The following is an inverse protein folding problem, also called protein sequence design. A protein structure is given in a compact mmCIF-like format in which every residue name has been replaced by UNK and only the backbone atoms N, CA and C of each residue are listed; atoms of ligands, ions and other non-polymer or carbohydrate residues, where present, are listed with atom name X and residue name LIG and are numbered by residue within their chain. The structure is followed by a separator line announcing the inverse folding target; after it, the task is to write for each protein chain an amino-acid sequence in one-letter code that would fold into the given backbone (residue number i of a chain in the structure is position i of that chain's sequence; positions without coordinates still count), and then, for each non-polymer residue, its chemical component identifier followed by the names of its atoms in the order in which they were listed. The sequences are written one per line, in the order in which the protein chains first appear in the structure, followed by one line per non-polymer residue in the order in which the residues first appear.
data_IF_245141446633
#
_entry.id   IF_245141446633
#
_cell.length_a   1.000
_cell.length_b   1.000
_cell.length_c   1.000
_cell.angle_alpha   90.00
_cell.angle_beta   90.00
_cell.angle_gamma   90.00
#
_symmetry.space_group_name_H-M   'P 1'
#
loop_
_entity.id
_entity.type
_entity.pdbx_description
1 polymer ?
#
# COMPACT_ATOMS: atom_id res chain seq x y z
N UNK A 1 28.29 1.98 1.99
CA UNK A 1 26.32 2.23 2.61
C UNK A 1 26.03 3.46 2.13
N UNK A 2 26.53 3.91 1.14
CA UNK A 2 25.92 5.28 0.22
C UNK A 2 25.01 4.44 -0.71
N UNK A 3 23.80 5.41 -0.50
CA UNK A 3 22.30 4.38 -1.29
C UNK A 3 21.50 4.28 -0.45
N UNK A 4 21.28 3.62 0.94
CA UNK A 4 20.86 2.70 1.60
C UNK A 4 19.98 4.19 2.06
N UNK A 5 20.23 5.00 2.78
CA UNK A 5 19.93 6.28 2.98
C UNK A 5 19.00 6.43 2.06
N UNK A 6 19.43 6.90 0.75
CA UNK A 6 18.74 7.57 -0.42
C UNK A 6 17.41 6.34 -0.94
N UNK A 7 17.62 5.55 -0.76
CA UNK A 7 16.35 4.38 -1.24
C UNK A 7 15.52 4.49 -0.13
N UNK A 8 15.68 4.53 1.22
CA UNK A 8 14.64 4.83 2.26
C UNK A 8 14.10 6.33 2.55
N UNK A 9 14.76 7.29 1.94
CA UNK A 9 14.10 8.94 1.55
C UNK A 9 12.80 8.74 0.90
N UNK A 10 14.13 8.30 -0.74
CA UNK A 10 12.60 8.26 -1.62
C UNK A 10 11.37 7.54 -1.23
N UNK A 11 11.27 6.19 -0.57
CA UNK A 11 10.66 5.52 -0.67
C UNK A 11 9.29 6.14 0.63
N UNK A 12 9.75 7.01 1.26
CA UNK A 12 9.21 7.90 2.18
C UNK A 12 8.35 8.62 1.59
N UNK A 13 9.65 9.74 0.76
CA UNK A 13 8.82 10.77 -0.14
C UNK A 13 7.24 10.14 -1.35
N UNK A 14 7.50 9.25 -0.90
CA UNK A 14 6.62 8.69 -2.37
C UNK A 14 5.32 7.87 -1.41
N UNK A 15 6.06 7.42 -0.57
CA UNK A 15 4.49 7.52 0.26
C UNK A 15 3.68 8.61 1.22
N UNK A 16 4.14 9.17 1.49
CA UNK A 16 4.16 10.84 1.76
C UNK A 16 3.20 11.35 0.45
N UNK A 17 3.62 11.59 -0.63
CA UNK A 17 2.61 11.50 -1.60
C UNK A 17 1.86 11.44 -2.04
N UNK A 18 1.62 9.85 -1.65
CA UNK A 18 0.50 8.87 -2.26
C UNK A 18 -0.51 8.96 -1.27
N UNK A 19 0.14 8.51 -0.22
CA UNK A 19 -1.29 8.58 1.07
C UNK A 19 -1.61 10.39 1.39
N UNK A 20 -1.09 11.42 1.43
CA UNK A 20 -1.29 12.70 1.17
C UNK A 20 -1.63 13.21 -0.08
N UNK A 21 -1.71 12.68 -1.31
CA UNK A 21 -2.84 12.94 -2.47
C UNK A 21 -4.01 11.82 -2.67
N UNK A 22 -3.78 10.36 -2.11
CA UNK A 22 -5.30 9.72 -2.24
C UNK A 22 -5.88 10.33 -0.56
N UNK A 23 -6.01 10.67 0.13
CA UNK A 23 -6.08 11.44 1.58
C UNK A 23 -6.70 12.53 1.17
N UNK A 24 -5.82 13.54 0.58
CA UNK A 24 -6.73 14.76 0.08
C UNK A 24 -8.30 14.52 -1.28
N UNK A 25 -7.67 13.60 -2.02
CA UNK A 25 -8.63 13.32 -2.84
C UNK A 25 -9.93 12.77 -2.20
N UNK A 26 -9.77 12.30 -1.76
CA UNK A 26 -11.19 11.26 -0.85
C UNK A 26 -11.81 12.95 0.12
N UNK A 27 -11.00 13.21 1.02
CA UNK A 27 -11.30 14.98 1.71
C UNK A 27 -12.11 15.36 0.74
N UNK A 28 -11.57 16.43 -0.49
CA UNK A 28 -12.23 16.74 -1.07
C UNK A 28 -13.21 16.28 -1.66
N UNK A 29 -13.74 14.93 -2.82
CA UNK A 29 -14.63 14.59 -3.40
C UNK A 29 -15.62 14.11 -2.35
N UNK A 30 -15.63 13.59 -0.98
CA UNK A 30 -16.09 13.35 -0.01
C UNK A 30 -17.63 12.59 -0.80
N UNK A 31 -16.52 10.98 -1.84
CA UNK A 31 -17.18 9.98 -2.25
C UNK A 31 -17.34 8.80 -1.26
N UNK A 32 -18.26 8.24 -1.19
CA UNK A 32 -18.54 7.07 -0.60
C UNK A 32 -18.09 5.96 -1.15
N UNK A 33 -16.49 5.41 -0.38
CA UNK A 33 -15.49 4.38 -1.16
C UNK A 33 -15.81 2.71 -0.62
N UNK A 34 -17.18 2.84 -0.09
CA UNK A 34 -17.40 1.03 0.35
C UNK A 34 -17.49 0.12 -0.74
N UNK A 35 -17.67 0.55 -2.15
CA UNK A 35 -17.83 -0.26 -2.94
C UNK A 35 -16.50 -1.23 -3.13
N UNK A 36 -15.14 -0.52 -2.79
CA UNK A 36 -14.07 -1.01 -2.65
C UNK A 36 -13.77 -2.06 -1.96
N UNK A 37 -14.61 -2.37 -0.56
CA UNK A 37 -14.40 -3.66 0.22
C UNK A 37 -14.48 -5.07 -0.75
N UNK A 38 -15.14 -5.11 -1.47
CA UNK A 38 -15.13 -6.53 -2.09
C UNK A 38 -13.59 -6.24 -3.07
N UNK A 39 -13.05 -5.49 -3.71
CA UNK A 39 -11.67 -5.74 -4.08
C UNK A 39 -10.56 -5.37 -2.80
N UNK A 40 -11.07 -5.29 -2.05
CA UNK A 40 -9.56 -5.38 -0.98
C UNK A 40 -9.77 -6.73 -0.38
N UNK A 41 -10.77 -7.42 -0.35
CA UNK A 41 -11.02 -8.57 -0.14
C UNK A 41 -10.19 -10.02 -1.25
N UNK A 42 -10.69 -9.58 -2.63
CA UNK A 42 -10.54 -10.35 -3.39
C UNK A 42 -8.90 -9.84 -3.76
N UNK A 43 -8.61 -8.89 -3.38
CA UNK A 43 -6.92 -8.19 -3.71
C UNK A 43 -5.93 -8.66 -2.63
N UNK A 44 -7.00 -9.52 -1.24
CA UNK A 44 -5.88 -9.56 -0.67
C UNK A 44 -5.64 -10.94 -0.35
N UNK A 45 -6.53 -11.78 -1.07
CA UNK A 45 -6.49 -13.29 -1.71
C UNK A 45 -5.75 -13.84 -2.97
N UNK A 46 -5.89 -12.64 -3.63
CA UNK A 46 -4.87 -12.76 -5.34
C UNK A 46 -2.92 -12.64 -4.65
N UNK A 47 -2.75 -11.34 -3.46
CA UNK A 47 -1.48 -11.48 -3.16
C UNK A 47 -1.15 -12.34 -2.28
N UNK A 48 -1.36 -12.38 -1.27
CA UNK A 48 -1.62 -13.75 -0.46
C UNK A 48 -1.14 -15.20 -0.96
N UNK A 49 -1.61 -15.72 -2.39
CA UNK A 49 -1.56 -16.62 -3.61
C UNK A 49 -0.38 -16.03 -4.11
N UNK A 50 -0.42 -14.81 -4.55
CA UNK A 50 1.07 -14.72 -5.05
C UNK A 50 2.08 -14.55 -4.39
N UNK A 51 2.28 -14.79 -3.14
CA UNK A 51 3.17 -14.70 -1.80
C UNK A 51 3.17 -15.76 -1.75
N UNK A 52 2.90 -16.78 -1.38
CA UNK A 52 2.57 -17.92 -1.39
C UNK A 52 3.20 -18.55 -2.69
N UNK A 53 2.94 -18.32 -3.79
CA UNK A 53 3.77 -18.75 -4.90
C UNK A 53 5.72 -18.55 -5.36
N UNK A 54 5.56 -17.36 -4.98
CA UNK A 54 6.79 -16.81 -4.92
C UNK A 54 7.77 -17.83 -3.61
N UNK A 55 7.67 -18.27 -2.91
CA UNK A 55 8.35 -19.25 -1.80
C UNK A 55 8.76 -20.64 -2.95
N UNK A 56 7.76 -21.14 -3.84
CA UNK A 56 8.32 -22.10 -4.75
C UNK A 56 9.08 -21.57 -5.93
N UNK A 57 8.06 -20.44 -6.67
CA UNK A 57 8.97 -20.52 -7.53
C UNK A 57 9.71 -19.11 -7.56
N UNK A 58 10.95 -19.21 -7.02
CA UNK A 58 12.09 -17.96 -7.42
C UNK A 58 12.53 -17.87 -8.54
N UNK A 59 11.48 -17.02 -9.25
CA UNK A 59 11.60 -16.58 -10.49
C UNK A 59 11.85 -14.73 -10.04
N UNK A 60 12.89 -14.61 -10.93
CA UNK A 60 13.61 -13.28 -10.91
C UNK A 60 12.21 -12.45 -11.69
N UNK A 61 12.48 -11.11 -10.97
CA UNK A 61 10.87 -10.04 -11.48
C UNK A 61 9.77 -10.51 -10.57
N UNK A 62 9.28 -11.74 -10.20
CA UNK A 62 8.36 -12.36 -9.47
C UNK A 62 8.20 -11.17 -8.23
N UNK A 63 9.40 -11.11 -7.38
CA UNK A 63 8.95 -10.02 -6.57
C UNK A 63 8.99 -9.05 -6.59
N UNK A 64 9.20 -8.25 -7.55
CA UNK A 64 8.78 -6.79 -8.04
C UNK A 64 7.71 -6.72 -8.34
N UNK A 65 7.36 -7.39 -9.09
CA UNK A 65 5.46 -7.62 -9.05
C UNK A 65 4.83 -7.59 -8.40
N UNK A 66 4.99 -8.75 -7.10
CA UNK A 66 4.42 -8.82 -5.68
C UNK A 66 4.34 -7.58 -5.08
N UNK A 67 4.93 -6.67 -5.15
CA UNK A 67 5.93 -5.22 -4.36
C UNK A 67 4.83 -4.22 -5.37
N UNK A 68 4.74 -4.21 -6.20
CA UNK A 68 4.43 -3.43 -7.28
C UNK A 68 2.36 -3.69 -6.92
N UNK A 69 1.96 -4.90 -6.79
CA UNK A 69 0.92 -5.48 -6.29
C UNK A 69 0.58 -4.66 -4.95
N UNK A 70 1.45 -4.83 -3.67
CA UNK A 70 1.14 -4.66 -2.61
C UNK A 70 1.29 -3.16 -2.58
N UNK A 71 1.97 -2.10 -3.31
CA UNK A 71 1.40 -0.79 -3.81
C UNK A 71 0.48 0.17 -4.11
N UNK A 72 -0.18 -0.77 -5.09
CA UNK A 72 -1.93 -0.81 -5.39
C UNK A 72 -2.46 -1.07 -4.21
N UNK A 73 -2.77 -1.92 -3.60
CA UNK A 73 -3.39 -2.58 -3.11
C UNK A 73 -3.31 -2.06 -1.56
N UNK A 74 -2.36 -1.63 -1.44
CA UNK A 74 -1.99 -0.69 -0.55
C UNK A 74 -2.83 0.91 -0.55
N UNK A 75 -2.41 1.53 -1.27
CA UNK A 75 -3.13 3.07 -1.97
C UNK A 75 -4.84 2.43 -1.82
N UNK A 76 -5.11 1.66 -2.37
CA UNK A 76 -6.68 1.01 -2.69
C UNK A 76 -7.11 1.06 -1.02
N UNK A 77 -6.88 0.37 0.08
CA UNK A 77 -6.94 0.36 1.31
C UNK A 77 -6.78 1.77 1.88
N UNK A 78 -5.94 2.72 1.77
CA UNK A 78 -6.07 3.95 2.36
C UNK A 78 -6.70 4.55 1.66
N UNK A 79 -7.63 4.23 0.17
CA UNK A 79 -8.62 5.35 -0.29
C UNK A 79 -10.22 4.74 0.65
N UNK A 80 -10.00 3.61 0.64
CA UNK A 80 -11.47 2.97 1.28
C UNK A 80 -11.47 3.72 3.12
N UNK A 81 -10.27 3.19 3.63
CA UNK A 81 -10.44 3.89 4.89
C UNK A 81 -10.42 5.17 5.24
N UNK A 82 -9.58 5.87 4.76
CA UNK A 82 -9.72 7.38 4.25
C UNK A 82 -11.56 7.80 4.52
N UNK A 83 -12.32 7.17 3.50
CA UNK A 83 -13.66 7.54 3.15
C UNK A 83 -14.27 6.79 4.23
N UNK A 84 -13.89 5.54 5.19
CA UNK A 84 -15.08 4.98 5.93
C UNK A 84 -14.82 5.93 7.02
N UNK A 85 -13.55 6.37 7.39
CA UNK A 85 -13.36 7.91 8.28
C UNK A 85 -14.45 8.95 8.35
N UNK A 86 -13.99 8.90 7.29
CA UNK A 86 -14.63 10.77 7.14
C UNK A 86 -16.90 10.09 6.67
N UNK A 87 -17.01 9.56 6.59
CA UNK A 87 -18.48 9.15 6.32
C UNK A 87 -19.00 8.37 7.70
N UNK A 88 -18.32 8.25 8.72
CA UNK A 88 -18.24 7.44 10.00
C UNK A 88 -19.12 6.48 9.99
N UNK A 89 -18.97 5.55 9.16
CA UNK A 89 -19.21 4.36 9.22
C UNK A 89 -18.57 2.92 9.95
N UNK A 90 -17.10 3.36 10.29
CA UNK A 90 -16.61 3.28 11.95
C UNK A 90 -16.65 3.71 13.13
N UNK A 91 -17.21 2.81 13.75
CA UNK A 91 -17.79 3.08 15.37
C UNK A 91 -16.79 3.03 16.19
N UNK A 92 -15.61 2.13 15.48
CA UNK A 92 -14.40 2.21 16.54
C UNK A 92 -12.98 2.55 15.70
N UNK A 93 -13.37 3.91 16.08
CA UNK A 93 -12.03 5.05 15.15
C UNK A 93 -10.37 4.38 15.19
N UNK A 94 -10.53 3.69 17.06
CA UNK A 94 -8.96 3.07 16.80
C UNK A 94 -8.82 2.20 16.17
N UNK A 95 -9.52 1.23 15.96
CA UNK A 95 -9.71 -0.10 14.67
C UNK A 95 -9.42 1.09 13.22
N UNK A 96 -9.90 1.85 12.84
CA UNK A 96 -9.40 2.59 11.51
C UNK A 96 -8.44 2.92 11.56
N UNK A 97 -7.76 4.11 12.46
CA UNK A 97 -6.47 4.17 12.35
C UNK A 97 -5.39 3.38 12.72
N UNK A 98 -5.62 2.66 12.96
CA UNK A 98 -4.57 1.69 13.07
C UNK A 98 -4.73 0.71 11.56
N UNK A 99 -5.74 0.51 11.31
CA UNK A 99 -5.68 -0.12 9.52
C UNK A 99 -5.30 1.03 8.79
N UNK A 100 -5.48 2.08 9.00
CA UNK A 100 -4.84 3.26 8.19
C UNK A 100 -2.82 3.11 8.65
N UNK A 101 -2.94 3.18 9.59
CA UNK A 101 -1.32 2.96 10.12
C UNK A 101 -0.64 1.66 8.99
N UNK A 102 -1.59 0.27 9.26
CA UNK A 102 -1.03 -0.77 8.51
C UNK A 102 -0.66 -0.66 6.89
N UNK A 103 -1.99 0.11 6.40
CA UNK A 103 -1.21 0.58 4.87
C UNK A 103 -0.84 1.06 4.64
N UNK A 104 -0.30 2.66 4.90
CA UNK A 104 0.75 3.36 5.29
C UNK A 104 2.10 2.32 5.63
N UNK A 105 2.16 1.72 6.59
CA UNK A 105 3.33 0.79 6.34
C UNK A 105 3.57 0.24 5.02
N UNK A 106 2.63 -0.79 4.69
CA UNK A 106 2.62 -1.94 3.64
C UNK A 106 3.25 -0.91 2.37
N UNK A 107 2.67 0.44 2.41
CA UNK A 107 3.03 0.82 0.92
C UNK A 107 4.16 1.21 1.21
N UNK A 108 4.73 1.34 2.63
CA UNK A 108 5.91 2.24 2.65
C UNK A 108 7.32 0.79 2.68
N UNK A 109 6.49 -0.15 2.74
CA UNK A 109 8.29 -1.61 2.88
C UNK A 109 7.93 -2.10 1.38
N UNK A 110 6.93 -1.79 0.58
CA UNK A 110 6.23 -2.39 -0.80
C UNK A 110 7.62 -1.59 -2.00
N UNK A 111 7.69 0.16 -1.44
CA UNK A 111 8.34 0.72 -2.17
C UNK A 111 9.57 0.59 -1.69
N UNK A 112 9.68 0.50 -0.74
CA UNK A 112 11.21 0.20 -0.13
C UNK A 112 12.04 -1.40 -0.91
N UNK A 113 10.77 -2.04 -0.86
CA UNK A 113 11.44 -3.46 -1.86
C UNK A 113 12.08 -3.00 -3.12
N UNK A 114 10.84 -2.43 -4.07
CA UNK A 114 11.20 -1.90 -4.95
C UNK A 114 12.41 -0.87 -4.96
N UNK A 115 12.29 0.50 -4.82
CA UNK A 115 13.38 1.20 -5.06
C UNK A 115 15.05 0.32 -4.41
N UNK A 116 14.99 -0.84 -3.45
CA UNK A 116 16.18 -2.08 -3.07
C UNK A 116 16.50 -2.27 -4.16
N UNK A 117 15.58 -3.38 -4.77
CA UNK A 117 15.74 -3.69 -5.84
C UNK A 117 16.75 -3.48 -6.93
N UNK A 118 15.76 -2.23 -7.47
CA UNK A 118 16.27 -1.58 -8.52
C UNK A 118 17.37 -0.77 -8.19
N UNK A 119 17.68 -0.25 -6.96
CA UNK A 119 19.33 0.42 -6.76
C UNK A 119 20.49 -0.54 -6.95
N UNK A 120 19.85 -2.10 -6.66
CA UNK A 120 20.88 -2.84 -6.66
C UNK A 120 20.96 -3.67 -7.65
N UNK A 121 20.47 -3.66 -9.15
CA UNK A 121 20.57 -3.65 -10.95
C UNK A 121 21.01 -2.72 -11.37
N UNK A 122 21.55 -2.17 -10.86
CA UNK A 122 22.16 -1.08 -11.39
C UNK A 122 24.05 -0.22 -10.34
#
# INVERSE_FOLDING_TARGET
MQGGAEVVSSAFAMTALVFGGLSAYVLITRKDMSFLGGFITAGFFVLLGATLASFFFQISGLQLAISAGFVLFSSVCILFQTSAIIHGGERNYIMATISLYVSIYNLFISLLQIFGIMSRDD
#
